data_IF_651790249891
#
_entry.id   IF_651790249891
#
_cell.length_a   1.000
_cell.length_b   1.000
_cell.length_c   1.000
_cell.angle_alpha   90.00
_cell.angle_beta   90.00
_cell.angle_gamma   90.00
#
_symmetry.space_group_name_H-M   'P 1'
#
loop_
_entity.id
_entity.type
_entity.pdbx_description
1 polymer ?
#
# COMPACT_ATOMS: atom_id res chain seq x y z
N UNK A 1 11.86 -1.62 5.70
CA UNK A 1 10.52 -0.87 5.85
C UNK A 1 10.02 -0.72 7.61
N UNK A 2 9.58 0.64 7.99
CA UNK A 2 9.37 1.00 9.18
C UNK A 2 7.87 0.98 8.78
N UNK A 3 7.23 0.60 9.02
CA UNK A 3 5.45 -0.03 9.61
C UNK A 3 5.38 1.24 10.27
N UNK A 4 4.81 2.72 9.65
CA UNK A 4 4.21 3.79 10.81
C UNK A 4 3.51 3.27 12.05
N UNK A 5 3.80 3.48 12.98
CA UNK A 5 2.86 2.62 13.85
C UNK A 5 2.04 3.92 14.17
N UNK A 6 1.33 4.73 13.89
CA UNK A 6 0.52 6.21 13.43
C UNK A 6 0.57 6.65 11.72
N UNK A 7 -0.64 6.44 11.24
CA UNK A 7 -0.66 7.02 9.59
C UNK A 7 -1.00 8.63 10.22
N UNK A 8 -0.12 9.22 9.41
CA UNK A 8 -0.45 11.05 9.27
C UNK A 8 -1.61 11.71 9.04
N UNK A 9 -2.72 10.68 8.64
CA UNK A 9 -4.13 10.90 7.53
C UNK A 9 -4.74 9.68 7.40
N UNK A 10 -6.10 10.07 7.89
CA UNK A 10 -7.44 9.01 7.78
C UNK A 10 -7.16 8.47 6.21
N UNK A 11 -7.05 8.95 5.86
CA UNK A 11 -6.68 8.22 4.14
C UNK A 11 -5.51 9.09 3.40
N UNK A 12 -4.60 8.09 3.07
CA UNK A 12 -3.18 7.75 2.38
C UNK A 12 -3.53 8.14 0.94
N UNK A 13 -2.23 9.02 0.52
CA UNK A 13 -2.32 9.29 -0.78
C UNK A 13 -1.38 8.15 -1.74
N UNK A 14 -1.27 7.81 -2.69
CA UNK A 14 -0.39 7.25 -3.49
C UNK A 14 1.16 7.31 -2.78
N UNK A 15 1.27 8.86 -2.27
CA UNK A 15 3.01 8.78 -2.39
C UNK A 15 2.99 8.18 -0.90
N UNK A 16 2.24 8.21 0.06
CA UNK A 16 2.20 7.91 1.75
C UNK A 16 2.41 6.48 1.58
N UNK A 17 1.73 5.80 0.44
CA UNK A 17 1.53 3.99 0.29
C UNK A 17 3.04 3.79 -0.10
N UNK A 18 3.43 4.46 -0.85
CA UNK A 18 4.62 4.55 -1.56
C UNK A 18 6.19 4.03 -0.85
N UNK A 19 6.03 5.50 -0.09
CA UNK A 19 6.90 5.47 1.15
C UNK A 19 6.77 4.92 2.47
N UNK A 20 5.78 3.80 2.97
CA UNK A 20 5.12 3.01 3.63
C UNK A 20 6.17 1.62 3.41
N UNK A 21 5.67 1.04 2.14
CA UNK A 21 6.32 0.49 1.08
C UNK A 21 7.54 0.29 0.62
N UNK A 22 8.39 1.50 0.21
CA UNK A 22 9.54 2.04 -0.13
C UNK A 22 9.95 1.65 -2.15
N UNK A 23 8.74 1.83 -2.15
CA UNK A 23 8.43 2.03 -3.45
C UNK A 23 8.22 3.00 -4.25
N UNK A 24 8.13 3.54 -5.92
CA UNK A 24 7.36 4.66 -6.52
C UNK A 24 6.23 4.52 -6.21
N UNK A 25 5.52 5.70 -6.87
CA UNK A 25 3.75 6.04 -6.85
C UNK A 25 3.88 4.91 -7.89
N UNK A 26 4.53 4.97 -8.96
CA UNK A 26 3.89 4.19 -10.46
C UNK A 26 3.81 2.85 -10.00
N UNK A 27 4.50 2.17 -9.02
CA UNK A 27 4.76 1.16 -8.34
C UNK A 27 2.85 0.68 -8.09
N UNK A 28 2.90 1.59 -7.03
CA UNK A 28 1.54 1.45 -6.07
C UNK A 28 0.44 1.93 -7.45
N UNK A 29 0.49 2.58 -8.23
CA UNK A 29 -0.68 2.51 -9.47
C UNK A 29 -0.70 1.21 -10.01
N UNK A 30 0.75 0.60 -10.18
CA UNK A 30 0.34 -0.54 -11.05
C UNK A 30 -0.22 -1.99 -9.94
N UNK A 31 0.00 -1.72 -8.75
CA UNK A 31 -1.02 -2.92 -7.89
C UNK A 31 -2.13 -2.17 -7.98
N UNK A 32 -2.86 -1.10 -8.14
CA UNK A 32 -4.51 -0.43 -8.19
C UNK A 32 -4.85 -1.01 -9.55
N UNK A 33 -3.84 -1.24 -10.60
CA UNK A 33 -4.30 -1.89 -12.13
C UNK A 33 -4.51 -3.34 -11.93
N UNK A 34 -3.62 -4.17 -11.15
CA UNK A 34 -3.66 -4.95 -11.59
C UNK A 34 -4.92 -5.50 -9.85
N UNK A 35 -5.42 -5.01 -9.02
CA UNK A 35 -6.41 -5.03 -8.00
C UNK A 35 -5.64 -5.17 -6.99
N UNK A 36 -4.53 -5.44 -6.02
CA UNK A 36 -3.86 -5.64 -5.18
C UNK A 36 -4.12 -4.61 -4.21
N UNK A 37 -4.12 -3.13 -4.82
CA UNK A 37 -4.82 -2.42 -3.49
C UNK A 37 -5.69 -1.35 -4.62
N UNK A 38 -7.13 -1.51 -3.51
CA UNK A 38 -8.15 -0.90 -3.78
C UNK A 38 -8.33 0.83 -3.68
N UNK A 39 -8.41 1.80 -3.68
CA UNK A 39 -8.70 3.04 -3.13
C UNK A 39 -9.96 2.82 -3.14
N UNK A 40 -10.39 3.48 -2.10
CA UNK A 40 -11.64 3.71 -1.01
C UNK A 40 -12.26 4.85 -1.79
N UNK A 41 -11.63 6.27 -2.55
CA UNK A 41 -11.69 7.37 -2.69
C UNK A 41 -10.85 7.75 -4.33
N UNK A 42 -11.67 7.82 -4.93
CA UNK A 42 -10.85 8.70 -6.26
C UNK A 42 -11.60 10.40 -5.95
N UNK A 43 -10.78 11.12 -5.99
CA UNK A 43 -11.25 12.94 -6.09
C UNK A 43 -11.50 12.82 -7.46
N UNK A 44 -12.47 14.22 -7.62
CA UNK A 44 -12.88 14.79 -9.53
C UNK A 44 -11.17 14.71 -10.25
N UNK A 45 -10.61 15.39 -9.48
CA UNK A 45 -9.19 15.39 -10.35
C UNK A 45 -8.59 13.95 -10.71
N UNK A 46 -9.03 12.94 -9.94
CA UNK A 46 -8.14 11.79 -10.02
C UNK A 46 -7.41 11.53 -9.54
N UNK A 47 -7.07 11.60 -8.33
CA UNK A 47 -6.36 11.54 -6.96
C UNK A 47 -7.17 10.31 -6.39
N UNK A 48 -6.10 9.10 -6.06
CA UNK A 48 -6.49 8.10 -5.58
C UNK A 48 -6.57 8.35 -3.88
N UNK A 49 -6.97 7.64 -3.20
CA UNK A 49 -7.09 7.64 -1.71
C UNK A 49 -7.04 6.40 -0.77
N UNK A 50 -7.05 5.75 -0.06
CA UNK A 50 -6.45 4.72 0.49
C UNK A 50 -6.70 4.97 1.73
N UNK A 51 -7.65 3.62 2.06
CA UNK A 51 -7.63 3.49 4.07
C UNK A 51 -6.36 3.05 4.59
N UNK A 52 -5.81 3.08 5.61
CA UNK A 52 -4.55 2.77 5.84
C UNK A 52 -4.47 1.79 6.63
N UNK A 53 -5.46 1.13 7.06
CA UNK A 53 -5.88 -0.32 7.43
C UNK A 53 -5.97 -1.37 6.11
N UNK A 54 -5.98 -1.14 4.68
CA UNK A 54 -5.77 -1.82 3.52
C UNK A 54 -4.61 -1.78 3.05
N UNK A 55 -3.89 -0.94 3.66
CA UNK A 55 -2.36 -1.00 3.41
C UNK A 55 -2.10 -1.76 4.02
N UNK A 56 -1.65 -1.52 5.52
CA UNK A 56 -1.42 -2.47 6.31
C UNK A 56 -1.47 -3.88 6.07
N UNK A 57 -2.88 -4.13 6.21
CA UNK A 57 -3.22 -5.26 5.40
C UNK A 57 -2.16 -6.01 4.15
N UNK A 58 -1.77 -5.45 3.40
CA UNK A 58 -0.99 -5.35 2.14
C UNK A 58 0.43 -5.53 2.78
N UNK A 59 1.19 -4.81 3.70
CA UNK A 59 2.20 -4.78 4.37
C UNK A 59 2.16 -6.08 5.12
N UNK A 60 1.15 -6.61 5.55
CA UNK A 60 1.17 -7.96 6.44
C UNK A 60 1.27 -9.17 4.94
N UNK A 61 0.10 -9.05 4.11
CA UNK A 61 0.74 -10.21 3.62
C UNK A 61 1.43 -10.68 2.74
N UNK A 62 2.30 -9.17 2.55
CA UNK A 62 3.76 -9.21 1.80
C UNK A 62 5.11 -10.03 2.52
N UNK A 63 4.78 -9.49 4.11
CA UNK A 63 6.11 -10.36 4.80
C UNK A 63 5.80 -12.01 4.74
N UNK A 64 4.23 -12.02 4.88
CA UNK A 64 3.93 -13.80 5.09
C UNK A 64 4.87 -14.56 4.10
N UNK A 65 5.00 -13.92 2.54
CA UNK A 65 5.13 -14.35 1.64
C UNK A 65 6.75 -14.66 1.48
N UNK A 66 7.44 -13.68 2.53
CA UNK A 66 8.87 -13.59 2.53
C UNK A 66 9.48 -15.01 3.34
N UNK A 67 8.35 -15.92 3.75
CA UNK A 67 8.85 -16.93 5.24
C UNK A 67 8.46 -18.32 4.40
N UNK A 68 7.95 -18.25 2.70
CA UNK A 68 7.27 -19.42 2.64
C UNK A 68 8.79 -19.80 1.62
N UNK A 69 9.41 -19.84 1.43
CA UNK A 69 10.51 -19.97 0.83
C UNK A 69 12.19 -20.39 1.42
N UNK A 70 12.07 -21.41 2.32
CA UNK A 70 13.22 -21.39 2.80
C UNK A 70 13.38 -23.30 3.93
N UNK A 71 12.96 -23.37 2.86
CA UNK A 71 13.08 -25.47 3.30
C UNK A 71 13.60 -25.94 1.79
N UNK A 72 14.36 -26.03 1.17
CA UNK A 72 14.98 -27.51 0.32
C UNK A 72 16.51 -27.03 0.15
#
# INVERSE_FOLDING_TARGET
MSIPNSWPSPLLRPGDVAEAFGVTTSTVNTWVRHGHLTPVLVTPGGHRRFLPDHVQDLIAATHHQDKAGGDT
#
